data_IF_148561566044
#
_entry.id   IF_148561566044
#
_cell.length_a   1.000
_cell.length_b   1.000
_cell.length_c   1.000
_cell.angle_alpha   90.00
_cell.angle_beta   90.00
_cell.angle_gamma   90.00
#
_symmetry.space_group_name_H-M   'P 1'
#
loop_
_entity.id
_entity.type
_entity.pdbx_description
1 polymer ?
#
# COMPACT_ATOMS: atom_id res chain seq x y z
N UNK A 1 14.71 -1.12 -19.01
CA UNK A 1 16.62 -1.07 -18.98
C UNK A 1 16.71 -0.30 -20.48
N UNK A 2 16.44 0.05 -21.47
CA UNK A 2 17.07 0.62 -22.45
C UNK A 2 16.78 2.04 -22.33
N UNK A 3 15.40 2.44 -21.40
CA UNK A 3 14.66 3.62 -21.36
C UNK A 3 14.81 4.37 -20.06
N UNK A 4 15.42 3.72 -19.39
CA UNK A 4 16.06 3.96 -17.73
C UNK A 4 14.43 4.30 -16.89
N UNK A 5 13.37 3.28 -16.87
CA UNK A 5 12.28 3.65 -16.87
C UNK A 5 11.85 2.49 -16.10
N UNK A 6 10.69 2.31 -14.50
CA UNK A 6 11.11 2.07 -13.63
C UNK A 6 9.44 1.11 -14.09
N UNK A 7 9.28 -0.41 -13.86
CA UNK A 7 8.21 -1.09 -14.31
C UNK A 7 7.49 -1.30 -12.82
N UNK A 8 6.08 -0.71 -12.36
CA UNK A 8 6.18 -1.27 -10.76
C UNK A 8 5.03 -2.28 -11.21
N UNK A 9 4.55 -3.28 -10.88
CA UNK A 9 3.69 -3.90 -10.93
C UNK A 9 2.19 -3.64 -9.67
N UNK A 10 1.08 -4.09 -9.71
CA UNK A 10 0.09 -3.74 -8.29
C UNK A 10 -0.36 -4.94 -7.97
N UNK A 11 -0.49 -5.38 -7.45
CA UNK A 11 -1.13 -6.25 -6.27
C UNK A 11 -2.25 -6.79 -6.17
N UNK A 12 -3.12 -7.71 -6.56
CA UNK A 12 -4.31 -8.00 -6.94
C UNK A 12 -5.14 -7.60 -5.46
N UNK A 13 -6.48 -6.86 -5.63
CA UNK A 13 -7.81 -6.15 -5.03
C UNK A 13 -8.36 -7.08 -5.06
N UNK A 14 -8.94 -7.84 -4.08
CA UNK A 14 -8.04 -8.39 -2.93
C UNK A 14 -7.48 -9.57 -3.37
N UNK A 15 -6.41 -9.92 -2.39
CA UNK A 15 -5.70 -10.69 -2.96
C UNK A 15 -5.59 -12.24 -2.29
N UNK A 16 -6.92 -13.00 -3.31
CA UNK A 16 -6.98 -13.82 -3.06
C UNK A 16 -8.25 -14.44 -4.11
N UNK A 17 -8.20 -15.32 -4.83
CA UNK A 17 -9.41 -15.63 -5.65
C UNK A 17 -10.39 -15.43 -5.83
N UNK A 18 -11.15 -15.18 -6.76
CA UNK A 18 -12.08 -14.65 -7.20
C UNK A 18 -12.69 -15.52 -8.61
N UNK A 19 -14.04 -15.96 -7.70
CA UNK A 19 -14.86 -16.47 -8.90
C UNK A 19 -14.42 -17.33 -9.40
N UNK A 20 -13.24 -18.49 -8.50
CA UNK A 20 -12.69 -19.62 -8.72
C UNK A 20 -10.94 -19.22 -9.59
N UNK A 21 -10.92 -17.99 -10.01
CA UNK A 21 -10.41 -17.46 -10.75
C UNK A 21 -8.72 -17.31 -9.81
N UNK A 22 -7.86 -17.62 -10.01
CA UNK A 22 -6.66 -17.38 -9.12
C UNK A 22 -6.28 -16.08 -8.99
N UNK A 23 -5.44 -15.70 -8.42
CA UNK A 23 -4.76 -14.59 -8.16
C UNK A 23 -3.34 -14.45 -8.36
N UNK A 24 -2.01 -13.19 -8.36
CA UNK A 24 -0.53 -13.99 -8.86
C UNK A 24 0.09 -13.14 -7.71
N UNK A 25 -0.22 -11.84 -7.87
CA UNK A 25 0.50 -10.99 -6.70
C UNK A 25 -0.54 -10.49 -5.46
N UNK A 26 -0.32 -11.83 -4.43
CA UNK A 26 -1.30 -11.67 -3.06
C UNK A 26 -0.31 -11.97 -2.09
N UNK A 27 0.66 -12.57 -1.56
CA UNK A 27 1.89 -12.76 -0.71
C UNK A 27 3.35 -12.42 -1.33
N UNK A 28 3.90 -12.21 0.17
CA UNK A 28 5.40 -11.87 -0.06
C UNK A 28 5.97 -13.56 -1.26
N UNK A 29 5.65 -14.83 -0.90
CA UNK A 29 6.04 -15.75 -1.70
C UNK A 29 5.92 -15.59 -2.73
N UNK A 30 4.14 -14.49 -3.61
CA UNK A 30 4.29 -14.64 -5.02
C UNK A 30 4.93 -13.60 -5.15
N UNK A 31 5.02 -12.27 -4.60
CA UNK A 31 6.03 -11.53 -5.04
C UNK A 31 7.52 -11.18 -4.78
N UNK A 32 8.33 -12.57 -4.37
CA UNK A 32 9.30 -13.20 -4.45
C UNK A 32 9.80 -13.89 -5.55
N UNK A 33 8.57 -14.67 -5.77
CA UNK A 33 8.58 -15.50 -7.46
C UNK A 33 8.29 -14.25 -8.84
N UNK A 34 8.16 -13.26 -8.37
CA UNK A 34 7.41 -12.41 -9.64
C UNK A 34 8.88 -11.53 -9.61
N UNK A 35 9.28 -11.32 -8.78
CA UNK A 35 10.46 -10.29 -8.69
C UNK A 35 12.47 -11.43 -9.40
N UNK A 36 12.06 -12.34 -9.33
CA UNK A 36 12.55 -13.91 -9.66
C UNK A 36 12.88 -13.92 -11.20
N UNK A 37 12.07 -13.48 -11.77
CA UNK A 37 11.32 -13.89 -13.00
C UNK A 37 12.55 -12.59 -13.65
N UNK A 38 12.77 -11.39 -13.11
CA UNK A 38 14.03 -10.94 -14.17
C UNK A 38 14.51 -9.77 -12.63
N UNK A 39 16.15 -10.05 -12.77
CA UNK A 39 16.19 -9.55 -11.24
C UNK A 39 16.88 -8.04 -11.89
N UNK A 40 16.54 -7.40 -12.10
CA UNK A 40 16.97 -5.80 -12.38
C UNK A 40 15.85 -5.16 -11.71
N UNK A 41 16.87 -3.93 -11.45
CA UNK A 41 16.24 -2.72 -10.36
C UNK A 41 15.03 -2.11 -11.67
N UNK A 42 14.65 -1.60 -12.34
CA UNK A 42 13.60 -1.24 -12.85
C UNK A 42 11.89 -2.11 -13.19
N UNK A 43 12.50 -3.47 -12.62
CA UNK A 43 11.49 -4.78 -12.11
C UNK A 43 10.87 -4.19 -10.98
N UNK A 44 10.04 -3.90 -10.51
CA UNK A 44 9.87 -3.97 -8.89
C UNK A 44 8.63 -3.31 -8.81
N UNK A 45 8.12 -2.76 -7.81
CA UNK A 45 6.59 -3.16 -6.90
C UNK A 45 5.97 -1.15 -7.23
N UNK A 46 4.55 -1.75 -7.50
CA UNK A 46 3.22 -0.67 -7.03
C UNK A 46 2.98 -1.29 -5.38
N UNK A 47 3.61 -0.97 -4.49
CA UNK A 47 3.08 -1.80 -3.43
C UNK A 47 2.16 -0.94 -2.92
N UNK A 48 1.24 -1.81 -2.30
CA UNK A 48 -0.54 -1.48 -1.55
C UNK A 48 -1.04 -1.81 -0.35
N UNK A 49 -0.94 -1.17 0.51
CA UNK A 49 -1.53 -1.14 1.89
C UNK A 49 -3.23 -2.06 2.22
N UNK A 50 -3.65 -1.38 1.60
CA UNK A 50 -4.95 -1.72 1.43
C UNK A 50 -5.18 -3.31 0.27
N UNK A 51 -4.26 -3.63 -0.83
CA UNK A 51 -4.57 -4.71 -1.65
C UNK A 51 -3.83 -5.81 -0.49
N UNK A 52 -3.11 -5.81 -0.34
CA UNK A 52 -1.85 -6.99 0.52
C UNK A 52 -2.11 -7.12 2.10
N UNK A 53 -2.70 -6.12 2.45
CA UNK A 53 -3.31 -5.66 4.10
C UNK A 53 -3.98 -6.32 4.65
N UNK A 54 -5.51 -6.06 3.54
CA UNK A 54 -6.60 -6.84 3.80
C UNK A 54 -6.44 -8.04 4.35
N UNK A 55 -5.76 -9.04 3.58
CA UNK A 55 -5.34 -10.12 4.09
C UNK A 55 -4.72 -10.71 5.27
N UNK A 56 -4.85 -10.99 6.23
CA UNK A 56 -4.57 -11.42 7.71
C UNK A 56 -3.05 -12.42 7.31
N UNK A 57 -2.48 -13.17 6.21
CA UNK A 57 -1.51 -13.86 6.60
C UNK A 57 -0.64 -13.00 5.51
N UNK A 58 -0.95 -11.69 5.42
CA UNK A 58 0.45 -10.85 4.92
C UNK A 58 0.52 -9.65 5.97
N UNK A 59 2.19 -9.92 6.26
CA UNK A 59 2.29 -8.72 7.39
C UNK A 59 3.09 -7.57 6.46
N UNK A 60 2.27 -6.60 6.65
CA UNK A 60 2.52 -5.58 5.19
C UNK A 60 3.50 -4.38 5.67
N UNK A 61 3.74 -4.16 7.08
CA UNK A 61 4.77 -3.44 7.13
C UNK A 61 6.29 -4.26 6.92
N UNK A 62 6.34 -5.60 7.17
CA UNK A 62 7.47 -6.53 6.92
C UNK A 62 8.07 -6.61 5.28
N UNK A 63 7.07 -6.36 4.63
CA UNK A 63 6.98 -6.62 3.80
C UNK A 63 7.54 -5.70 3.32
N UNK A 64 6.97 -4.12 3.04
CA UNK A 64 7.44 -2.75 3.15
C UNK A 64 9.04 -2.52 3.57
N UNK A 65 9.67 -2.93 4.67
CA UNK A 65 10.91 -3.19 4.86
C UNK A 65 12.12 -4.20 4.16
N UNK A 66 11.75 -5.01 3.70
CA UNK A 66 12.05 -6.21 2.81
C UNK A 66 12.45 -5.69 1.20
N UNK A 67 11.09 -4.94 0.62
CA UNK A 67 11.20 -4.91 -0.82
C UNK A 67 11.44 -2.98 -0.93
N UNK A 68 11.81 -2.31 0.02
CA UNK A 68 12.78 -1.20 0.31
C UNK A 68 13.78 -1.25 0.06
N UNK A 69 14.37 -2.15 0.87
CA UNK A 69 15.71 -3.02 1.02
C UNK A 69 16.39 -3.39 0.12
N UNK A 70 15.30 -3.97 -1.11
CA UNK A 70 16.21 -4.44 -2.05
C UNK A 70 15.92 -3.80 -3.07
N UNK A 71 15.51 -1.97 -2.59
CA UNK A 71 15.09 -1.13 -3.78
C UNK A 71 13.94 -1.70 -4.83
N UNK A 72 13.48 -2.24 -4.89
CA UNK A 72 12.36 -2.64 -6.09
C UNK A 72 10.57 -1.79 -5.69
N UNK A 73 10.82 -1.39 -4.56
CA UNK A 73 9.62 -0.51 -4.65
C UNK A 73 9.47 1.02 -4.90
N UNK A 74 8.66 0.90 -6.68
CA UNK A 74 8.65 2.13 -7.09
C UNK A 74 7.55 3.24 -6.80
N UNK A 75 6.41 2.68 -6.48
CA UNK A 75 5.33 3.68 -5.65
C UNK A 75 4.97 2.62 -4.54
N UNK A 76 4.45 3.58 -3.65
CA UNK A 76 3.32 3.13 -2.24
C UNK A 76 1.99 3.88 -2.67
N UNK A 77 1.23 2.59 -2.46
CA UNK A 77 -0.13 2.88 -2.13
C UNK A 77 -0.75 2.77 -0.72
N UNK A 78 -0.97 4.15 0.34
CA UNK A 78 -0.91 3.47 1.38
C UNK A 78 -2.42 4.24 1.56
N UNK A 79 -3.81 2.69 1.65
CA UNK A 79 -4.43 3.10 2.32
C UNK A 79 -5.16 2.08 3.85
N UNK A 80 -6.09 2.76 3.98
CA UNK A 80 -6.62 2.13 5.35
C UNK A 80 -8.06 0.87 4.87
N UNK A 81 -8.00 -0.09 5.28
CA UNK A 81 -9.26 -0.74 5.15
C UNK A 81 -9.31 -1.51 6.64
N UNK A 82 -10.87 -1.47 6.31
CA UNK A 82 -11.55 -2.18 7.84
C UNK A 82 -11.84 -3.68 7.36
N UNK A 83 -11.00 -4.63 7.92
CA UNK A 83 -11.58 -6.36 7.83
C UNK A 83 -12.84 -6.35 8.84
N UNK A 84 -13.60 -7.25 8.01
CA UNK A 84 -14.80 -7.72 8.68
C UNK A 84 -14.86 -9.02 9.24
N UNK A 85 -15.76 -9.54 10.28
CA UNK A 85 -15.26 -10.69 10.69
C UNK A 85 -15.78 -11.96 10.01
N UNK A 86 -16.48 -12.01 8.64
CA UNK A 86 -16.73 -12.86 7.71
C UNK A 86 -14.83 -12.66 6.40
N UNK A 87 -14.31 -11.81 6.92
CA UNK A 87 -13.13 -11.95 6.25
C UNK A 87 -13.26 -10.70 5.25
N UNK A 88 -14.38 -10.47 4.20
CA UNK A 88 -14.59 -9.29 3.56
C UNK A 88 -14.10 -7.90 4.27
N UNK A 89 -13.89 -6.98 3.41
CA UNK A 89 -13.17 -5.54 3.68
C UNK A 89 -13.95 -4.65 3.20
N UNK A 90 -13.70 -3.76 4.03
CA UNK A 90 -14.50 -1.92 3.76
C UNK A 90 -13.37 -1.19 3.81
N UNK A 91 -13.68 -0.11 2.46
CA UNK A 91 -12.98 1.40 2.67
C UNK A 91 -13.25 2.32 4.33
N UNK A 92 -11.91 2.45 4.64
CA UNK A 92 -11.68 3.05 5.93
C UNK A 92 -10.76 4.68 5.66
N UNK A 93 -11.20 5.62 6.58
CA UNK A 93 -10.52 6.54 6.91
C UNK A 93 -8.91 6.32 7.37
N UNK A 94 -7.77 7.24 6.29
CA UNK A 94 -6.33 6.71 6.58
C UNK A 94 -5.95 6.67 8.08
N UNK A 95 -6.99 7.37 9.16
CA UNK A 95 -6.57 7.25 10.15
C UNK A 95 -6.01 6.14 10.92
N UNK A 96 -5.50 5.15 11.68
CA UNK A 96 -5.41 4.00 12.36
C UNK A 96 -6.56 3.31 12.74
N UNK A 97 -7.50 3.73 13.70
CA UNK A 97 -8.36 3.54 14.55
C UNK A 97 -9.42 3.35 13.63
N UNK A 98 -9.73 3.85 12.86
CA UNK A 98 -10.58 3.77 11.91
C UNK A 98 -10.88 2.20 10.84
N UNK A 99 -9.97 1.98 10.78
CA UNK A 99 -9.88 0.71 9.86
C UNK A 99 -8.45 -0.57 10.50
N UNK A 100 -8.49 -1.73 9.96
CA UNK A 100 -7.41 -2.47 10.63
C UNK A 100 -6.06 -2.30 10.49
N UNK A 101 -5.58 -1.95 9.92
CA UNK A 101 -3.64 -1.43 9.22
C UNK A 101 -3.53 -0.35 10.23
N UNK A 102 -2.21 -0.41 10.68
CA UNK A 102 -1.89 0.74 11.18
C UNK A 102 -1.00 1.48 10.37
N UNK A 103 -1.94 2.34 10.06
CA UNK A 103 -0.55 3.45 9.06
C UNK A 103 0.43 3.99 9.71
N UNK A 104 0.52 4.22 10.83
CA UNK A 104 1.65 5.07 11.40
C UNK A 104 2.61 3.90 11.21
N UNK A 105 2.74 2.54 11.52
CA UNK A 105 3.78 1.33 11.77
C UNK A 105 4.05 1.24 10.11
N UNK A 106 2.83 1.46 9.01
CA UNK A 106 3.27 1.40 7.63
C UNK A 106 4.00 2.39 7.28
N UNK A 107 3.85 3.58 7.33
CA UNK A 107 4.63 4.97 7.15
C UNK A 107 5.99 4.81 7.90
N UNK A 108 6.07 4.32 9.13
CA UNK A 108 7.30 4.26 9.57
C UNK A 108 7.96 3.29 8.79
N UNK A 109 7.96 1.62 8.30
CA UNK A 109 8.55 1.00 8.23
C UNK A 109 9.03 1.70 6.32
N UNK A 110 8.42 2.40 5.74
CA UNK A 110 8.94 3.68 4.59
C UNK A 110 9.94 4.13 5.00
N UNK A 111 9.66 5.00 5.97
CA UNK A 111 10.56 6.24 6.60
C UNK A 111 12.05 5.33 7.02
N UNK A 112 12.37 4.72 7.83
CA UNK A 112 13.20 3.73 8.07
C UNK A 112 14.18 2.87 7.13
N UNK A 113 13.14 2.78 6.34
CA UNK A 113 14.10 2.13 5.01
C UNK A 113 14.43 3.08 3.86
N UNK A 114 14.14 4.62 4.12
CA UNK A 114 14.61 5.45 3.04
C UNK A 114 14.04 5.59 2.07
N UNK A 115 12.47 5.42 2.13
CA UNK A 115 12.44 5.21 0.69
C UNK A 115 11.92 6.84 0.56
N UNK A 116 12.44 6.90 -0.61
CA UNK A 116 12.09 8.48 -1.90
C UNK A 116 11.32 8.73 -2.51
N UNK A 117 10.52 7.38 -2.92
CA UNK A 117 9.62 7.43 -4.17
C UNK A 117 8.39 7.92 -3.92
N UNK A 118 7.58 7.80 -4.84
CA UNK A 118 5.92 8.66 -4.35
C UNK A 118 5.38 7.85 -3.45
N UNK A 119 4.33 8.43 -2.88
CA UNK A 119 3.74 8.16 -1.83
C UNK A 119 1.77 8.70 -2.00
N UNK A 120 0.97 7.90 -2.25
CA UNK A 120 0.15 8.39 -2.32
C UNK A 120 -1.29 7.99 -1.15
N UNK A 121 -2.64 8.48 -1.08
CA UNK A 121 -3.35 7.73 -0.34
C UNK A 121 -4.39 7.08 -1.26
N UNK A 122 -3.99 6.35 -1.82
CA UNK A 122 -4.72 5.42 -3.02
C UNK A 122 -6.40 5.67 -3.49
N UNK A 123 -7.18 5.03 -2.04
CA UNK A 123 -8.28 5.40 -2.22
C UNK A 123 -8.68 6.53 -1.16
N UNK A 124 -10.40 6.57 -1.05
CA UNK A 124 -11.03 7.58 -0.49
C UNK A 124 -13.03 7.09 -0.74
N UNK A 125 -13.46 7.46 0.69
CA UNK A 125 -14.25 7.09 0.96
C UNK A 125 -15.27 8.00 -0.17
N UNK A 126 -16.52 8.46 0.03
CA UNK A 126 -17.38 9.09 -0.29
C UNK A 126 -17.81 9.92 0.67
N UNK A 127 -17.06 11.51 1.02
CA UNK A 127 -17.90 11.84 2.06
C UNK A 127 -18.44 13.04 1.95
N UNK A 128 -19.09 13.82 2.95
CA UNK A 128 -19.68 15.31 2.82
C UNK A 128 -20.16 15.37 1.35
N UNK A 129 -21.42 14.43 0.98
CA UNK A 129 -22.30 14.58 -0.30
C UNK A 129 -21.28 14.18 -1.45
N UNK A 130 -20.04 14.28 -1.50
CA UNK A 130 -19.22 14.18 -2.83
C UNK A 130 -19.95 12.76 -3.61
N UNK A 131 -20.30 13.12 -4.77
CA UNK A 131 -20.58 11.94 -5.94
C UNK A 131 -19.75 12.05 -7.00
N UNK A 132 -19.68 10.86 -7.39
CA UNK A 132 -18.45 10.43 -8.19
C UNK A 132 -18.16 8.53 -7.93
N UNK A 133 -17.37 8.11 -8.68
CA UNK A 133 -16.89 6.73 -9.14
C UNK A 133 -16.76 6.29 -7.35
N UNK A 134 -17.23 5.37 -7.03
CA UNK A 134 -17.20 4.59 -5.24
C UNK A 134 -15.43 4.27 -4.62
N UNK A 135 -14.79 4.36 -4.29
CA UNK A 135 -13.40 4.41 -3.70
C UNK A 135 -12.53 5.33 -4.38
N UNK A 136 -13.36 6.81 -5.12
CA UNK A 136 -12.16 7.42 -5.10
C UNK A 136 -12.91 9.01 -4.92
N UNK A 137 -13.40 9.05 -3.40
CA UNK A 137 -13.60 10.19 -2.88
C UNK A 137 -12.49 11.16 -2.81
N UNK A 138 -12.50 12.32 -3.38
CA UNK A 138 -11.38 13.12 -3.09
C UNK A 138 -10.98 14.12 -1.95
N UNK A 139 -12.01 14.01 -0.95
CA UNK A 139 -11.88 14.91 0.44
C UNK A 139 -11.04 14.07 1.34
N UNK A 140 -11.99 12.92 1.11
CA UNK A 140 -11.03 11.79 2.05
C UNK A 140 -9.59 11.18 1.58
N UNK A 141 -9.62 11.53 0.23
CA UNK A 141 -7.94 11.39 0.06
C UNK A 141 -7.07 12.16 0.33
N UNK A 142 -7.81 13.49 0.65
CA UNK A 142 -7.15 14.72 0.70
C UNK A 142 -6.66 14.70 2.67
N UNK A 143 -8.06 14.47 2.95
CA UNK A 143 -7.91 14.43 4.93
C UNK A 143 -6.27 13.18 4.71
N UNK A 144 -6.43 12.03 4.12
CA UNK A 144 -5.61 10.72 4.36
C UNK A 144 -4.04 11.16 3.72
N UNK A 145 -4.13 12.28 2.93
CA UNK A 145 -2.44 12.72 2.51
C UNK A 145 -1.98 13.39 3.41
N UNK A 146 -3.28 14.22 3.94
CA UNK A 146 -2.93 15.20 5.51
C UNK A 146 -2.38 14.54 6.40
N UNK A 147 -2.92 13.43 6.75
CA UNK A 147 -2.71 12.52 7.88
C UNK A 147 -0.92 11.78 7.53
N UNK A 148 -1.10 11.73 6.44
CA UNK A 148 0.49 10.83 6.06
C UNK A 148 1.83 11.77 6.03
N UNK A 149 0.96 12.73 5.56
CA UNK A 149 2.17 14.13 5.73
C UNK A 149 2.72 14.83 7.14
N UNK A 150 1.44 14.48 7.95
CA UNK A 150 1.86 15.04 9.22
C UNK A 150 2.56 13.51 10.16
N UNK A 151 2.29 12.25 9.88
CA UNK A 151 3.20 10.95 9.98
C UNK A 151 4.38 11.69 10.04
N UNK A 152 5.17 11.56 8.84
CA UNK A 152 5.84 11.91 7.91
C UNK A 152 7.07 12.98 8.73
N UNK A 153 6.39 13.99 8.80
CA UNK A 153 6.80 15.41 9.48
C UNK A 153 7.08 15.15 11.00
N UNK A 154 6.55 14.52 11.32
CA UNK A 154 7.05 13.61 13.36
C UNK A 154 8.38 12.72 13.11
N UNK A 155 8.15 12.04 12.29
CA UNK A 155 9.25 10.69 11.91
C UNK A 155 10.42 11.83 11.56
N UNK A 156 10.52 12.60 10.99
CA UNK A 156 11.94 13.46 10.20
C UNK A 156 12.29 13.91 11.37
N UNK A 157 11.40 14.52 12.34
CA UNK A 157 11.71 15.13 13.24
C UNK A 157 12.54 14.72 14.74
N UNK A 158 11.87 13.12 14.97
CA UNK A 158 12.31 12.19 15.80
C UNK A 158 13.66 11.91 15.60
N UNK A 159 13.65 11.60 14.39
CA UNK A 159 15.26 11.33 13.62
C UNK A 159 16.40 12.27 13.82
N UNK A 160 16.47 13.00 14.18
CA UNK A 160 17.17 14.68 14.92
C UNK A 160 17.66 14.31 15.93
#
# INVERSE_FOLDING_TARGET
IEFDVNMGIHPEDPPWSIFGIPRIITCEENIDRFLSLYDDKHHGLTLCSGSLGCATFNNYAEMVKKYAAMGRIHFAHVRNVKILEDGSFEESAHYSPCGSLDIVEILKAYHDAGFEGYLRPDHGRMIWGETGKPGYGLYDRALGAMYMTGIWETLDKLDK
#
